data_IF_482412834718
#
_entry.id   IF_482412834718
#
_cell.length_a   1.000
_cell.length_b   1.000
_cell.length_c   1.000
_cell.angle_alpha   90.00
_cell.angle_beta   90.00
_cell.angle_gamma   90.00
#
_symmetry.space_group_name_H-M   'P 1'
#
loop_
_entity.id
_entity.type
_entity.pdbx_description
1 polymer ?
#
# COMPACT_ATOMS: atom_id res chain seq x y z
N UNK A 1 -10.10 3.03 12.64
CA UNK A 1 -11.31 4.27 11.98
C UNK A 1 -10.50 5.24 12.39
N UNK A 2 -9.83 6.20 11.26
CA UNK A 2 -8.88 8.00 11.85
C UNK A 2 -9.57 8.45 11.00
N UNK A 3 -9.46 9.97 11.52
CA UNK A 3 -10.09 11.24 10.58
C UNK A 3 -9.15 12.25 10.56
N UNK A 4 -8.95 12.61 9.47
CA UNK A 4 -7.47 13.84 9.51
C UNK A 4 -8.03 15.10 8.77
N UNK A 5 -8.21 16.14 9.28
CA UNK A 5 -8.72 17.57 8.69
C UNK A 5 -7.35 17.65 7.99
N UNK A 6 -7.39 18.12 6.80
CA UNK A 6 -5.95 18.33 6.31
C UNK A 6 -6.14 20.01 5.87
N UNK A 7 -4.99 20.74 5.63
CA UNK A 7 -4.86 22.13 5.34
C UNK A 7 -5.32 22.93 4.17
N UNK A 8 -5.33 22.02 3.62
CA UNK A 8 -6.32 22.28 2.17
C UNK A 8 -7.40 22.39 2.16
N UNK A 9 -8.62 21.97 3.35
CA UNK A 9 -9.72 21.89 3.38
C UNK A 9 -10.71 20.67 3.63
N UNK A 10 -9.58 19.78 2.79
CA UNK A 10 -10.06 18.40 3.07
C UNK A 10 -10.31 17.44 4.19
N UNK A 11 -11.52 17.06 4.34
CA UNK A 11 -11.49 15.55 5.90
C UNK A 11 -11.23 14.37 4.83
N UNK A 12 -10.02 13.63 5.73
CA UNK A 12 -10.52 12.61 4.71
C UNK A 12 -10.53 11.25 6.06
N UNK A 13 -11.25 10.43 5.60
CA UNK A 13 -12.03 9.30 6.86
C UNK A 13 -11.19 8.33 6.50
N UNK A 14 -10.55 7.43 7.25
CA UNK A 14 -10.02 6.20 7.24
C UNK A 14 -11.53 5.18 7.66
N UNK A 15 -11.89 4.20 6.76
CA UNK A 15 -12.68 3.42 7.05
C UNK A 15 -12.26 2.06 7.14
N UNK A 16 -13.21 1.13 7.96
CA UNK A 16 -12.77 -0.06 8.22
C UNK A 16 -12.39 -0.47 7.31
N UNK A 17 -13.19 -0.47 6.34
CA UNK A 17 -12.88 -1.42 4.80
C UNK A 17 -13.68 -0.52 3.88
N UNK A 18 -13.05 -0.23 2.80
CA UNK A 18 -13.34 0.43 1.43
C UNK A 18 -12.52 1.69 1.24
N UNK A 19 -11.16 1.62 1.73
CA UNK A 19 -10.26 2.46 1.96
C UNK A 19 -10.61 4.13 2.39
N UNK A 20 -10.68 5.10 1.91
CA UNK A 20 -10.41 6.35 2.51
C UNK A 20 -11.58 7.29 1.63
N UNK A 21 -12.52 7.45 2.56
CA UNK A 21 -13.31 8.78 2.25
C UNK A 21 -12.95 10.42 2.32
N UNK A 22 -13.44 11.02 1.08
CA UNK A 22 -12.86 12.65 0.92
C UNK A 22 -13.83 13.44 1.17
N UNK A 23 -13.88 14.62 1.57
CA UNK A 23 -15.23 15.28 1.63
C UNK A 23 -14.70 16.57 1.84
N UNK A 24 -15.22 18.00 1.08
CA UNK A 24 -14.41 19.22 1.60
C UNK A 24 -15.27 19.61 2.65
N UNK A 25 -14.03 20.35 3.76
CA UNK A 25 -14.88 20.30 4.92
C UNK A 25 -15.61 21.60 4.71
N UNK A 26 -15.83 22.60 3.65
CA UNK A 26 -17.05 23.80 4.01
C UNK A 26 -18.53 22.78 2.94
N UNK A 27 -17.80 21.77 2.62
CA UNK A 27 -19.61 21.12 2.33
C UNK A 27 -20.33 20.33 3.17
N UNK A 28 -19.38 20.30 4.89
CA UNK A 28 -20.05 18.95 5.88
C UNK A 28 -21.75 19.74 6.43
N UNK A 29 -21.50 21.29 6.24
CA UNK A 29 -22.47 22.12 6.66
C UNK A 29 -23.94 21.94 5.40
N UNK A 30 -23.29 21.49 4.13
CA UNK A 30 -24.91 21.69 3.24
C UNK A 30 -25.46 20.34 3.51
N UNK A 31 -26.76 20.56 2.75
CA UNK A 31 -27.71 19.71 2.55
C UNK A 31 -26.88 18.34 1.38
N UNK A 32 -26.26 18.38 0.85
CA UNK A 32 -25.60 17.37 0.40
C UNK A 32 -24.02 17.61 0.10
N UNK A 33 -23.97 16.55 0.99
CA UNK A 33 -22.11 16.17 0.76
C UNK A 33 -21.83 14.89 0.04
N UNK A 34 -20.65 15.79 -0.79
CA UNK A 34 -20.43 15.31 -1.83
C UNK A 34 -18.95 14.37 -1.19
N UNK A 35 -19.04 12.80 -1.54
CA UNK A 35 -17.43 12.05 -0.64
C UNK A 35 -17.26 11.46 -2.26
N UNK A 36 -15.70 11.47 -2.39
CA UNK A 36 -15.07 10.70 -2.99
C UNK A 36 -14.15 9.73 -2.57
N UNK A 37 -13.60 8.82 -3.07
CA UNK A 37 -12.93 8.07 -2.66
C UNK A 37 -11.61 7.01 -3.09
N UNK A 38 -10.66 7.05 -2.30
CA UNK A 38 -9.55 6.37 -2.76
C UNK A 38 -9.22 5.21 -1.83
N UNK A 39 -9.02 4.08 -3.19
CA UNK A 39 -9.68 2.82 -2.88
C UNK A 39 -8.36 1.43 -4.06
N UNK A 40 -8.38 0.71 -3.44
CA UNK A 40 -7.77 -0.35 -4.91
C UNK A 40 -8.07 -0.04 -6.37
N UNK A 41 -9.29 0.51 -6.50
CA UNK A 41 -9.57 1.09 -8.08
C UNK A 41 -8.63 1.89 -8.29
N UNK A 42 -8.46 2.93 -7.62
CA UNK A 42 -7.73 4.10 -8.08
C UNK A 42 -6.42 4.78 -7.06
N UNK A 43 -5.47 3.45 -6.75
CA UNK A 43 -4.45 3.22 -6.34
C UNK A 43 -3.98 2.99 -4.81
N UNK A 44 -4.84 3.36 -4.05
CA UNK A 44 -4.70 2.23 -2.86
C UNK A 44 -3.87 0.86 -3.26
N UNK A 45 -3.25 0.87 -1.99
CA UNK A 45 -2.82 -0.56 -2.00
C UNK A 45 -3.07 -1.61 -1.26
N UNK A 46 -4.02 -0.74 -0.07
CA UNK A 46 -5.50 -1.97 0.60
C UNK A 46 -6.13 -1.14 0.79
N UNK A 47 -7.59 -1.15 1.15
CA UNK A 47 -8.75 -0.67 1.15
C UNK A 47 -9.10 -0.69 3.17
N UNK A 48 -8.05 -0.66 3.66
CA UNK A 48 -7.68 -1.36 5.27
C UNK A 48 -6.49 -0.22 5.73
N UNK A 49 -6.73 1.20 5.63
CA UNK A 49 -5.80 1.78 6.38
C UNK A 49 -6.26 2.19 7.91
N UNK A 50 -5.26 2.25 8.65
CA UNK A 50 -5.31 2.14 10.22
C UNK A 50 -5.26 3.87 10.71
N UNK A 51 -4.18 4.44 9.83
CA UNK A 51 -3.79 5.85 10.65
C UNK A 51 -3.43 6.65 9.46
N UNK A 52 -3.75 7.92 9.60
CA UNK A 52 -3.36 8.55 8.74
C UNK A 52 -2.54 10.10 9.49
N UNK A 53 -1.51 10.74 9.10
CA UNK A 53 -1.07 11.97 9.13
C UNK A 53 -0.94 12.91 8.25
N UNK A 54 -0.97 14.06 8.03
CA UNK A 54 -0.18 14.86 6.95
C UNK A 54 0.98 15.87 7.60
N UNK A 55 2.12 15.61 6.46
CA UNK A 55 3.21 16.81 6.47
C UNK A 55 3.12 17.88 6.33
N UNK A 56 4.52 18.42 6.21
CA UNK A 56 4.55 20.05 6.43
C UNK A 56 4.31 20.31 4.75
N UNK A 57 4.42 19.52 3.71
CA UNK A 57 4.36 19.24 2.39
C UNK A 57 3.41 19.43 1.84
N UNK A 58 1.79 18.77 3.21
CA UNK A 58 0.67 18.76 2.59
C UNK A 58 0.55 17.17 1.97
N UNK A 59 1.36 16.32 2.30
CA UNK A 59 1.24 15.02 1.96
C UNK A 59 0.22 14.38 2.91
N UNK A 60 -0.13 13.31 2.61
CA UNK A 60 -1.42 12.36 3.46
C UNK A 60 -0.66 11.24 3.76
N UNK A 61 0.10 11.00 4.55
CA UNK A 61 0.92 9.44 5.01
C UNK A 61 0.28 8.78 5.77
N UNK A 62 -0.18 7.24 5.53
CA UNK A 62 -1.32 6.57 5.85
C UNK A 62 -0.61 5.28 5.93
N UNK A 63 -0.59 4.84 7.65
CA UNK A 63 -0.58 3.72 8.26
C UNK A 63 -1.42 2.37 7.40
N UNK A 64 -0.95 1.44 7.13
CA UNK A 64 -1.83 -0.08 7.25
C UNK A 64 -0.64 -0.86 7.88
N UNK A 65 -1.21 -2.03 7.84
CA UNK A 65 -0.73 -2.91 8.60
C UNK A 65 0.85 -3.46 8.74
N UNK A 66 0.92 -3.55 7.06
CA UNK A 66 2.53 -4.02 6.50
C UNK A 66 3.23 -2.58 6.11
N UNK A 67 2.60 -1.93 5.62
CA UNK A 67 3.33 -0.68 4.71
C UNK A 67 3.03 0.75 5.38
N UNK A 68 3.45 1.72 4.68
CA UNK A 68 3.32 3.07 4.44
C UNK A 68 2.55 3.63 3.61
N UNK A 69 1.49 4.33 3.03
CA UNK A 69 1.66 5.04 2.01
C UNK A 69 1.78 6.39 2.50
N UNK A 70 2.23 6.98 1.06
CA UNK A 70 2.28 8.30 0.61
C UNK A 70 1.16 8.74 -0.41
N UNK A 71 0.21 9.80 0.15
CA UNK A 71 -0.46 10.20 -1.36
C UNK A 71 -0.12 11.70 -1.26
N UNK A 72 0.11 12.45 -2.74
CA UNK A 72 0.09 14.06 -2.61
C UNK A 72 -0.87 14.02 -3.61
N UNK A 73 -1.62 14.74 -2.65
CA UNK A 73 -2.92 15.64 -3.03
C UNK A 73 -3.03 16.23 -4.77
N UNK A 74 -2.26 16.95 -4.50
CA UNK A 74 -1.76 17.79 -5.72
C UNK A 74 -1.35 16.96 -7.07
N UNK A 75 -1.20 16.03 -6.97
CA UNK A 75 -0.73 15.42 -8.29
C UNK A 75 -1.43 14.03 -8.11
N UNK A 76 -2.52 14.11 -7.28
CA UNK A 76 -3.13 12.43 -7.39
C UNK A 76 -2.63 11.04 -7.31
N UNK A 77 -1.12 11.26 -6.79
CA UNK A 77 0.08 10.11 -6.55
C UNK A 77 -0.50 9.51 -5.42
N UNK A 78 0.24 8.31 -5.42
CA UNK A 78 0.48 7.40 -4.46
C UNK A 78 1.45 6.59 -4.26
N UNK A 79 2.75 6.71 -3.33
CA UNK A 79 3.85 6.04 -3.07
C UNK A 79 3.67 5.05 -1.77
N UNK A 80 4.05 4.09 -2.35
CA UNK A 80 3.80 2.82 -0.82
C UNK A 80 5.34 2.18 -0.52
N UNK A 81 5.95 2.09 0.73
CA UNK A 81 6.75 2.15 1.39
C UNK A 81 6.32 0.04 2.23
N UNK A 82 7.00 -0.58 1.78
CA UNK A 82 6.76 -1.89 2.82
C UNK A 82 8.34 -2.00 3.13
N UNK A 83 8.17 -3.54 4.06
CA UNK A 83 9.70 -4.06 4.79
C UNK A 83 11.02 -3.76 3.47
N UNK A 84 10.64 -4.03 2.41
CA UNK A 84 12.12 -3.92 1.32
C UNK A 84 12.13 -2.70 1.60
N UNK A 85 11.81 -1.33 1.00
CA UNK A 85 11.81 -0.24 1.69
C UNK A 85 12.01 0.74 3.19
N UNK A 86 11.34 -0.18 4.20
CA UNK A 86 11.97 0.43 5.62
C UNK A 86 12.44 -0.36 6.05
N UNK A 87 13.88 -1.68 5.45
CA UNK A 87 14.07 -2.52 5.41
C UNK A 87 14.20 -3.07 7.38
N UNK A 88 12.64 -3.33 7.43
CA UNK A 88 11.99 -4.28 8.77
C UNK A 88 11.20 -5.05 8.41
N UNK A 89 10.90 -5.92 9.05
CA UNK A 89 9.75 -6.99 8.98
C UNK A 89 8.64 -6.39 10.31
N UNK A 90 8.90 -4.91 10.87
CA UNK A 90 7.71 -4.88 11.48
C UNK A 90 6.22 -4.72 11.18
N UNK A 91 5.48 -5.04 11.44
CA UNK A 91 3.66 -5.14 11.88
C UNK A 91 3.60 -3.38 12.57
N UNK A 92 3.06 -2.65 11.67
CA UNK A 92 2.29 -1.83 12.55
C UNK A 92 1.48 -1.41 13.35
N UNK A 93 1.31 -0.84 14.14
CA UNK A 93 0.50 -0.98 15.26
C UNK A 93 -0.67 0.36 14.74
N UNK A 94 -2.05 0.17 15.34
CA UNK A 94 -3.41 0.77 15.21
C UNK A 94 -2.99 2.37 15.66
N UNK A 95 -2.03 2.48 16.50
CA UNK A 95 -1.64 3.55 17.29
C UNK A 95 -1.12 5.15 16.09
N UNK A 96 -1.87 6.28 16.43
CA UNK A 96 -1.58 6.95 15.69
C UNK A 96 -0.53 7.39 15.39
N UNK A 97 -0.16 7.60 14.54
CA UNK A 97 1.42 7.79 13.76
C UNK A 97 1.85 9.61 14.73
N UNK A 98 2.83 10.29 14.53
CA UNK A 98 3.19 11.17 15.07
C UNK A 98 4.53 11.64 14.26
N UNK A 99 4.78 13.00 13.63
CA UNK A 99 5.78 14.32 13.24
C UNK A 99 6.29 14.63 14.22
N UNK A 100 7.49 14.95 13.98
CA UNK A 100 8.23 15.89 14.85
C UNK A 100 8.43 17.36 14.20
N UNK A 101 8.78 17.85 15.09
CA UNK A 101 9.86 19.68 14.29
C UNK A 101 10.57 19.51 13.40
N UNK A 102 11.08 18.46 13.09
CA UNK A 102 12.47 18.17 12.04
C UNK A 102 11.98 17.31 10.84
N UNK A 103 10.58 16.96 11.23
CA UNK A 103 9.83 16.16 9.90
C UNK A 103 10.14 14.46 10.34
N UNK A 104 10.69 14.02 11.10
CA UNK A 104 10.59 12.55 11.33
C UNK A 104 9.23 12.36 12.07
N UNK A 105 8.76 11.21 11.41
CA UNK A 105 7.87 10.39 11.76
C UNK A 105 7.90 9.64 12.45
N UNK A 106 6.96 9.13 13.51
CA UNK A 106 7.31 8.25 14.42
C UNK A 106 5.77 7.14 14.50
N UNK A 107 6.54 5.62 14.41
CA UNK A 107 5.14 4.86 14.37
C UNK A 107 5.26 3.72 15.32
N UNK A 108 4.04 3.41 16.02
CA UNK A 108 4.17 2.59 17.07
C UNK A 108 4.04 0.95 15.98
N UNK A 109 4.92 -0.01 16.64
CA UNK A 109 5.56 -1.66 15.75
C UNK A 109 4.90 -2.09 17.06
N UNK A 110 4.61 -3.61 16.68
CA UNK A 110 4.69 -4.57 18.05
C UNK A 110 5.98 -4.80 18.41
N UNK A 111 7.04 -4.24 17.99
CA UNK A 111 8.54 -4.41 18.85
C UNK A 111 8.60 -3.20 19.03
N UNK A 112 8.01 -2.12 19.26
CA UNK A 112 8.30 -0.49 19.84
C UNK A 112 7.99 0.33 18.69
N UNK A 113 9.17 1.62 18.34
CA UNK A 113 9.00 2.65 17.94
C UNK A 113 9.86 2.45 16.68
N UNK A 114 9.00 2.52 15.32
CA UNK A 114 10.15 2.99 14.33
C UNK A 114 9.86 4.50 14.22
N UNK A 115 11.42 4.90 13.50
CA UNK A 115 11.25 6.51 13.36
C UNK A 115 11.90 6.49 11.78
N UNK A 116 11.00 7.29 11.32
CA UNK A 116 10.97 7.39 9.82
C UNK A 116 12.08 8.85 9.43
N UNK A 117 12.63 9.63 8.87
CA UNK A 117 13.46 10.26 8.53
C UNK A 117 12.46 10.35 6.68
N UNK A 118 11.32 10.94 7.04
CA UNK A 118 10.35 11.47 5.74
C UNK A 118 11.09 11.31 4.45
N UNK A 119 12.32 12.48 4.41
CA UNK A 119 12.95 13.15 3.30
C UNK A 119 14.01 12.35 2.68
N UNK A 120 14.21 10.91 3.28
CA UNK A 120 15.46 10.04 3.33
C UNK A 120 14.60 8.50 3.11
N UNK A 121 13.62 8.70 2.40
CA UNK A 121 12.66 7.99 2.20
C UNK A 121 12.73 7.90 0.65
N UNK A 122 13.37 6.81 -0.07
CA UNK A 122 13.23 6.64 -1.55
C UNK A 122 12.80 5.89 -1.77
N UNK A 123 11.54 5.81 -3.04
CA UNK A 123 11.66 4.46 -3.67
C UNK A 123 12.00 3.96 -4.00
N UNK A 124 12.21 2.33 -4.09
CA UNK A 124 13.49 1.57 -4.56
C UNK A 124 13.13 1.32 -5.90
N UNK A 125 13.44 1.47 -6.49
CA UNK A 125 13.23 1.51 -8.28
C UNK A 125 13.95 0.38 -8.63
N UNK A 126 14.14 -0.86 -7.43
CA UNK A 126 13.76 -2.17 -7.38
C UNK A 126 13.08 -3.03 -8.91
N UNK A 127 13.28 -2.89 -9.79
CA UNK A 127 12.31 -4.37 -11.03
C UNK A 127 12.44 -6.02 -10.72
N UNK A 128 11.80 -6.25 -9.44
CA UNK A 128 11.53 -7.74 -9.59
C UNK A 128 11.80 -8.37 -11.27
N UNK A 129 13.03 -9.23 -11.08
CA UNK A 129 12.94 -9.78 -11.84
C UNK A 129 12.21 -11.05 -12.08
N UNK A 130 10.99 -11.41 -12.67
CA UNK A 130 10.43 -12.62 -12.32
C UNK A 130 10.72 -13.97 -12.98
N UNK A 131 11.96 -14.99 -12.02
CA UNK A 131 12.02 -16.38 -12.89
C UNK A 131 11.61 -17.18 -12.55
N UNK A 132 10.88 -18.26 -13.66
CA UNK A 132 10.57 -19.42 -13.80
C UNK A 132 11.39 -20.49 -13.42
N UNK A 133 11.60 -21.18 -12.05
CA UNK A 133 12.40 -22.07 -11.30
C UNK A 133 11.46 -23.51 -12.15
N UNK A 134 11.10 -23.50 -12.32
CA UNK A 134 10.49 -25.23 -12.97
C UNK A 134 8.36 -25.15 -13.09
N UNK A 135 7.86 -25.87 -14.14
CA UNK A 135 6.83 -25.69 -14.27
C UNK A 135 6.27 -27.57 -14.13
N UNK A 136 5.15 -27.60 -13.16
CA UNK A 136 4.84 -29.08 -12.66
C UNK A 136 3.51 -29.28 -13.78
N UNK A 137 3.80 -30.20 -15.19
CA UNK A 137 2.78 -31.01 -16.03
C UNK A 137 2.07 -32.39 -15.24
N UNK A 138 1.03 -32.57 -15.13
CA UNK A 138 -0.17 -32.84 -14.75
C UNK A 138 -0.34 -33.72 -16.01
N UNK A 139 -0.22 -34.89 -16.14
CA UNK A 139 -0.73 -35.70 -17.25
C UNK A 139 -2.23 -36.03 -17.36
N UNK A 140 -2.97 -36.71 -18.31
CA UNK A 140 -4.35 -37.09 -18.12
C UNK A 140 -4.67 -38.63 -17.50
N UNK A 141 -3.51 -38.88 -17.03
CA UNK A 141 -3.73 -40.22 -16.56
C UNK A 141 -3.20 -40.08 -15.04
N UNK A 142 -3.04 -39.01 -14.41
CA UNK A 142 -2.95 -38.76 -13.46
C UNK A 142 -1.16 -38.70 -12.46
N UNK A 143 -0.49 -38.67 -14.07
CA UNK A 143 1.54 -38.94 -14.05
C UNK A 143 1.47 -36.96 -13.73
N UNK A 144 2.67 -36.73 -12.79
CA UNK A 144 3.04 -35.85 -12.61
C UNK A 144 4.81 -35.12 -12.95
N UNK A 145 4.76 -34.67 -13.62
CA UNK A 145 6.80 -34.00 -13.75
C UNK A 145 6.74 -32.53 -13.23
N UNK A 146 7.98 -32.75 -12.59
CA UNK A 146 8.22 -31.44 -13.21
C UNK A 146 9.75 -31.02 -13.73
N UNK A 147 8.85 -30.05 -14.82
CA UNK A 147 10.66 -29.44 -15.61
C UNK A 147 11.13 -28.04 -15.19
N UNK A 148 12.44 -28.49 -15.58
CA UNK A 148 12.91 -26.63 -15.34
C UNK A 148 13.19 -26.20 -16.43
N UNK A 149 12.45 -25.23 -16.43
CA UNK A 149 11.94 -24.08 -17.83
C UNK A 149 13.72 -23.45 -18.43
N UNK A 150 14.36 -24.09 -19.00
CA UNK A 150 16.09 -23.95 -19.42
C UNK A 150 15.49 -23.02 -21.35
N UNK A 151 14.61 -22.63 -21.76
CA UNK A 151 13.95 -21.85 -22.65
C UNK A 151 12.86 -21.13 -22.55
N UNK A 152 12.56 -20.02 -23.17
CA UNK A 152 11.71 -19.00 -23.46
C UNK A 152 10.08 -19.59 -23.08
N UNK A 153 9.61 -20.90 -23.97
CA UNK A 153 8.44 -20.98 -24.46
C UNK A 153 8.45 -22.83 -24.24
N UNK A 154 7.11 -23.20 -23.60
CA UNK A 154 7.30 -24.49 -22.99
C UNK A 154 6.14 -25.40 -24.14
N UNK A 155 6.54 -26.02 -25.06
CA UNK A 155 5.29 -26.41 -25.92
C UNK A 155 4.76 -28.12 -25.22
N UNK A 156 3.32 -28.01 -24.63
CA UNK A 156 2.70 -28.65 -24.17
C UNK A 156 2.09 -29.98 -24.95
N UNK A 157 2.18 -31.03 -25.14
CA UNK A 157 1.77 -32.36 -25.64
C UNK A 157 -0.22 -31.91 -25.58
N UNK A 158 -0.88 -32.91 -26.06
CA UNK A 158 -2.21 -32.74 -26.18
C UNK A 158 -2.99 -33.61 -25.02
N UNK A 159 -2.10 -34.04 -24.43
CA UNK A 159 -1.84 -35.38 -22.87
C UNK A 159 -1.78 -34.64 -21.66
N UNK A 160 -0.97 -33.53 -22.01
CA UNK A 160 -0.44 -31.95 -21.07
C UNK A 160 -1.55 -30.85 -21.14
N UNK A 161 -2.64 -30.98 -20.37
CA UNK A 161 -3.15 -29.85 -20.20
C UNK A 161 -3.63 -29.29 -19.19
N UNK A 162 -3.16 -29.87 -17.94
CA UNK A 162 -2.99 -28.91 -16.84
C UNK A 162 -1.77 -28.97 -16.14
N UNK A 163 -1.58 -27.57 -16.02
CA UNK A 163 -0.26 -26.74 -15.76
C UNK A 163 -0.16 -26.17 -14.65
#
# INVERSE_FOLDING_TARGET
MDVLESRDGKLYIAAYSGGICLADTDSLLSTRIHFSYLNKKNGLPSDLPQAMLEDKDGNIWICFENYIGKYCPERGEFETYDSANLHTDLQISEAHPAIDRRGAMYIGTNQGVLRLRLYDLKKSHFVPRIVYTGVNIQNSDGTAYTSILVADSLVLSKKERNV
#
